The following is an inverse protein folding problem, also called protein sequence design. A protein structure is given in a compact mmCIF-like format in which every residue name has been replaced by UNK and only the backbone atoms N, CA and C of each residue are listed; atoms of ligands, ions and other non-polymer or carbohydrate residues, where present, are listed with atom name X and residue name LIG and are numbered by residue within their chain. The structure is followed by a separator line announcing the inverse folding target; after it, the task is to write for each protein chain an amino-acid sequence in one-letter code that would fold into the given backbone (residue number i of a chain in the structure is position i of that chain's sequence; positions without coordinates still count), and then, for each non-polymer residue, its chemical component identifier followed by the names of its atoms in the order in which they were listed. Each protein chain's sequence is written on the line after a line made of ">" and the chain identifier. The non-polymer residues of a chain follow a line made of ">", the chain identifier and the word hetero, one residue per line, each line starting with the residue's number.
data_IF_964854446536
#
_entry.id   IF_964854446536
#
_cell.length_a   1.000
_cell.length_b   1.000
_cell.length_c   1.000
_cell.angle_alpha   90.00
_cell.angle_beta   90.00
_cell.angle_gamma   90.00
#
_symmetry.space_group_name_H-M   'P 1'
#
loop_
_entity.id
_entity.type
_entity.pdbx_description
1 polymer ?
#
# COMPACT_ATOMS: atom_id res chain seq x y z
N UNK A 1 25.10 -2.15 11.12
CA UNK A 1 23.55 -1.30 11.53
C UNK A 1 22.80 -2.26 11.86
N UNK A 2 22.00 -1.19 13.37
CA UNK A 2 21.62 -2.33 14.43
C UNK A 2 19.98 -2.92 13.37
N UNK A 3 19.48 -3.69 12.88
CA UNK A 3 18.17 -4.44 12.14
C UNK A 3 16.93 -3.61 13.12
N UNK A 4 16.60 -4.04 13.99
CA UNK A 4 15.92 -3.50 14.72
C UNK A 4 15.51 -1.80 14.82
N UNK A 5 16.62 -0.94 14.56
CA UNK A 5 16.80 0.65 14.26
C UNK A 5 16.44 0.69 12.96
N UNK A 6 16.38 0.11 11.78
CA UNK A 6 16.39 0.02 10.59
C UNK A 6 14.49 -0.17 10.65
N UNK A 7 13.73 -1.18 11.56
CA UNK A 7 12.63 -1.84 11.17
C UNK A 7 12.11 -0.79 11.61
N UNK A 8 12.07 -0.06 13.29
CA UNK A 8 11.67 0.81 13.55
C UNK A 8 11.65 2.85 12.46
N UNK A 9 12.74 2.78 11.62
CA UNK A 9 12.68 3.95 11.02
C UNK A 9 11.54 3.45 9.64
N UNK A 10 11.99 2.62 9.12
CA UNK A 10 10.86 2.24 7.65
C UNK A 10 9.41 2.16 8.37
N UNK A 11 9.11 1.82 9.46
CA UNK A 11 7.75 2.02 10.46
C UNK A 11 7.22 3.48 10.40
N UNK A 12 8.14 3.72 10.95
CA UNK A 12 8.15 5.21 11.05
C UNK A 12 7.78 6.16 9.73
N UNK A 13 8.43 6.19 9.00
CA UNK A 13 8.20 6.95 7.61
C UNK A 13 7.29 6.01 7.06
N UNK A 14 6.60 4.97 6.86
CA UNK A 14 5.52 4.29 6.85
C UNK A 14 3.69 4.82 7.00
N UNK A 15 4.21 4.96 8.13
CA UNK A 15 3.09 5.91 8.81
C UNK A 15 3.05 7.45 8.17
N UNK A 16 3.95 7.80 7.50
CA UNK A 16 4.19 8.94 7.13
C UNK A 16 3.44 8.74 5.41
N UNK A 17 3.54 7.70 4.85
CA UNK A 17 2.80 7.57 3.80
C UNK A 17 1.72 6.62 3.27
N UNK A 18 1.33 6.19 4.27
CA UNK A 18 -0.44 5.46 4.71
C UNK A 18 -1.51 6.95 5.49
N UNK A 19 -2.31 6.65 4.90
CA UNK A 19 -3.39 7.65 5.66
C UNK A 19 -3.64 6.77 6.49
N UNK A 20 -4.08 8.02 8.27
CA UNK A 20 -3.52 7.94 9.06
C UNK A 20 -4.83 6.66 9.76
N UNK A 21 -5.78 6.91 9.59
CA UNK A 21 -6.70 5.37 9.50
C UNK A 21 -6.25 4.00 9.34
N UNK A 22 -5.03 3.76 8.44
CA UNK A 22 -4.73 2.67 7.89
C UNK A 22 -3.75 2.39 8.45
N UNK A 23 -2.25 3.59 8.73
CA UNK A 23 -1.07 3.11 9.60
C UNK A 23 -0.59 2.37 10.83
N UNK A 24 -2.14 2.61 11.34
CA UNK A 24 -2.05 1.86 12.94
C UNK A 24 -2.52 0.63 12.30
N UNK A 25 -3.10 0.14 11.54
CA UNK A 25 -3.77 -1.32 11.24
C UNK A 25 -2.98 -1.96 10.13
N UNK A 26 -2.05 -1.76 10.16
CA UNK A 26 -0.77 -2.60 9.43
C UNK A 26 0.29 -2.79 9.86
N UNK A 27 0.98 -3.82 9.76
CA UNK A 27 2.29 -4.38 9.77
C UNK A 27 2.91 -4.74 9.11
N UNK A 28 4.36 -4.71 9.26
CA UNK A 28 5.34 -4.97 7.78
C UNK A 28 5.27 -6.75 7.48
N UNK A 29 5.13 -7.13 6.49
CA UNK A 29 4.62 -8.45 6.21
C UNK A 29 6.04 -9.05 5.97
N UNK A 30 5.55 -10.56 6.60
CA UNK A 30 7.15 -11.01 6.30
C UNK A 30 7.40 -11.26 4.97
N UNK A 31 8.71 -11.66 4.87
CA UNK A 31 9.20 -11.64 3.33
C UNK A 31 8.08 -12.98 2.90
N UNK A 32 7.63 -12.86 1.87
CA UNK A 32 6.68 -13.80 1.32
C UNK A 32 6.29 -13.56 -0.18
N UNK A 33 5.88 -14.13 -0.82
CA UNK A 33 5.42 -14.03 -2.42
C UNK A 33 5.01 -12.43 -2.61
N UNK A 34 6.32 -12.12 -3.49
CA UNK A 34 6.16 -10.72 -4.02
C UNK A 34 4.97 -9.98 -4.91
N UNK A 35 5.11 -8.82 -5.43
CA UNK A 35 4.18 -8.18 -6.06
C UNK A 35 3.75 -9.33 -7.59
N UNK A 36 4.58 -10.03 -8.19
CA UNK A 36 4.37 -10.97 -9.45
C UNK A 36 3.21 -11.94 -9.14
N UNK A 37 3.23 -12.46 -7.64
CA UNK A 37 2.25 -13.14 -7.22
C UNK A 37 0.96 -13.08 -6.42
N UNK A 38 0.81 -11.82 -6.46
CA UNK A 38 -0.26 -11.07 -6.10
C UNK A 38 -1.30 -10.89 -7.15
N UNK A 39 -2.65 -11.38 -6.82
CA UNK A 39 -4.10 -11.05 -7.96
C UNK A 39 -3.80 -9.58 -8.34
N UNK A 40 -3.14 -8.93 -7.75
CA UNK A 40 -3.77 -7.23 -8.03
C UNK A 40 -2.20 -7.02 -9.00
N UNK A 41 -1.43 -7.55 -9.40
CA UNK A 41 -0.23 -7.38 -10.16
C UNK A 41 -0.49 -7.25 -11.73
N UNK A 42 -2.12 -8.04 -11.99
CA UNK A 42 -2.27 -8.58 -13.17
C UNK A 42 -3.56 -6.70 -13.20
N UNK A 43 -3.88 -5.75 -12.64
CA UNK A 43 -4.25 -4.21 -12.46
C UNK A 43 -3.32 -3.52 -13.36
N UNK A 44 -4.57 -3.03 -14.39
CA UNK A 44 -3.29 -1.96 -14.48
C UNK A 44 -3.67 -0.69 -14.21
N UNK A 45 -2.67 -0.46 -13.25
CA UNK A 45 -2.75 0.37 -11.99
C UNK A 45 -1.88 1.82 -12.39
N UNK A 46 -1.80 1.66 -13.71
CA UNK A 46 -1.00 3.04 -13.87
C UNK A 46 0.24 3.18 -13.73
N UNK A 47 0.77 2.43 -12.75
CA UNK A 47 1.79 2.75 -11.78
C UNK A 47 3.09 2.12 -12.63
N UNK A 48 3.82 2.43 -13.54
CA UNK A 48 5.11 2.36 -14.55
C UNK A 48 6.05 2.39 -13.88
N UNK A 49 6.72 1.23 -13.34
CA UNK A 49 8.13 1.14 -12.74
C UNK A 49 8.46 2.11 -11.43
N UNK A 50 8.07 1.50 -10.06
CA UNK A 50 7.46 2.06 -8.91
C UNK A 50 8.03 1.55 -7.79
N UNK A 51 8.38 1.81 -6.42
CA UNK A 51 8.82 1.13 -5.53
C UNK A 51 7.27 0.49 -5.12
N UNK A 52 7.57 -0.57 -4.14
CA UNK A 52 6.30 -1.42 -3.56
C UNK A 52 6.75 -1.91 -2.17
N UNK A 53 5.64 -2.11 -1.64
CA UNK A 53 5.54 -2.15 -0.23
C UNK A 53 4.44 -3.49 -0.05
N UNK A 54 4.89 -4.48 0.66
CA UNK A 54 3.54 -4.94 1.29
C UNK A 54 3.57 -5.20 2.70
N UNK A 55 2.68 -4.73 2.91
CA UNK A 55 1.69 -4.65 4.35
C UNK A 55 0.61 -5.73 4.56
N UNK A 56 0.54 -6.43 5.97
CA UNK A 56 -0.10 -7.02 6.41
C UNK A 56 -1.27 -6.26 7.27
N UNK A 57 -2.30 -6.28 6.86
CA UNK A 57 -3.43 -5.79 7.34
C UNK A 57 -4.32 -6.57 8.94
N UNK A 58 -4.66 -5.76 9.42
CA UNK A 58 -5.05 -6.57 10.60
C UNK A 58 -6.03 -6.89 10.58
N UNK A 59 -6.49 -8.02 11.29
CA UNK A 59 -7.48 -9.08 10.79
C UNK A 59 -9.26 -8.72 11.20
N UNK A 60 -9.50 -7.82 11.84
CA UNK A 60 -10.67 -7.17 12.02
C UNK A 60 -10.99 -6.00 11.18
N UNK A 61 -10.21 -5.41 10.49
CA UNK A 61 -10.36 -4.58 9.41
C UNK A 61 -10.67 -5.61 8.00
N UNK A 62 -9.83 -6.40 7.88
CA UNK A 62 -10.10 -7.29 7.04
C UNK A 62 -11.41 -8.14 7.03
N UNK A 63 -11.87 -8.38 8.39
CA UNK A 63 -13.09 -8.50 8.63
C UNK A 63 -14.78 -8.11 8.24
N UNK A 64 -13.81 -6.79 8.89
CA UNK A 64 -15.17 -5.90 8.56
C UNK A 64 -15.27 -4.93 6.92
N UNK A 65 -14.16 -5.81 6.22
CA UNK A 65 -14.37 -5.10 4.71
C UNK A 65 -14.83 -6.47 4.17
N UNK A 66 -14.78 -7.54 4.25
CA UNK A 66 -15.43 -8.81 4.68
C UNK A 66 -17.22 -8.93 4.71
N UNK A 67 -17.30 -7.92 5.55
CA UNK A 67 -18.86 -8.40 5.86
C UNK A 67 -19.43 -6.81 5.48
N UNK A 68 -18.70 -5.95 5.73
CA UNK A 68 -19.87 -4.41 4.85
C UNK A 68 -19.09 -3.73 3.67
N UNK A 69 -18.50 -4.31 3.07
CA UNK A 69 -17.77 -4.16 1.72
C UNK A 69 -17.04 -2.26 2.06
N UNK A 70 -17.04 -1.50 1.45
CA UNK A 70 -16.63 -0.45 1.35
C UNK A 70 -16.74 0.63 2.34
N UNK A 71 -18.05 0.41 3.19
CA UNK A 71 -18.17 0.94 4.79
C UNK A 71 -17.62 0.19 5.57
N UNK A 72 -16.53 -0.89 5.61
CA UNK A 72 -15.80 -1.59 6.50
C UNK A 72 -14.47 -0.82 5.94
N UNK A 73 -13.69 0.03 4.98
CA UNK A 73 -12.60 0.30 5.04
C UNK A 73 -12.48 1.51 6.09
N UNK A 74 -10.75 1.54 5.73
CA UNK A 74 -10.45 2.86 7.18
C UNK A 74 -10.77 4.27 5.98
N UNK A 75 -10.51 4.97 7.06
CA UNK A 75 -11.21 6.61 6.07
C UNK A 75 -9.24 6.85 5.61
N UNK A 76 -9.40 7.68 4.58
CA UNK A 76 -8.26 7.77 3.46
C UNK A 76 -8.27 9.16 3.09
N UNK A 77 -8.16 10.22 4.42
CA UNK A 77 -8.00 11.36 3.90
C UNK A 77 -6.65 11.73 3.34
N UNK A 78 -6.51 12.47 2.01
CA UNK A 78 -5.64 13.04 1.13
C UNK A 78 -5.60 12.08 0.03
N UNK A 79 -6.41 10.52 0.08
CA UNK A 79 -6.52 10.05 -0.93
C UNK A 79 -7.59 10.06 -1.94
N UNK A 80 -7.24 10.30 -3.23
CA UNK A 80 -8.74 10.45 -3.85
C UNK A 80 -9.90 9.60 -3.77
N UNK A 81 -10.44 8.90 -2.52
CA UNK A 81 -11.30 8.20 -2.17
C UNK A 81 -10.89 6.67 -2.61
N UNK A 82 -11.66 5.79 -1.77
CA UNK A 82 -11.56 3.93 -2.13
C UNK A 82 -12.21 4.40 -3.46
N UNK A 83 -11.83 3.08 -4.54
CA UNK A 83 -12.67 2.76 -5.78
C UNK A 83 -12.51 1.08 -5.51
N UNK A 84 -13.43 0.25 -5.83
CA UNK A 84 -13.73 -1.03 -5.59
C UNK A 84 -13.24 -1.28 -7.01
N UNK A 85 -12.73 -2.80 -7.13
CA UNK A 85 -11.58 -3.16 -7.92
C UNK A 85 -12.07 -4.59 -8.28
N UNK A 86 -12.49 -5.59 -9.53
CA UNK A 86 -13.04 -6.32 -10.05
C UNK A 86 -14.35 -6.39 -9.36
N UNK A 87 -15.20 -7.44 -9.10
CA UNK A 87 -16.73 -7.74 -9.38
C UNK A 87 -17.03 -7.94 -7.78
N UNK A 88 -15.90 -8.22 -6.98
CA UNK A 88 -16.04 -8.77 -5.51
C UNK A 88 -16.05 -8.05 -4.15
N UNK A 89 -15.99 -6.82 -4.99
CA UNK A 89 -16.19 -6.05 -3.60
C UNK A 89 -15.43 -6.32 -2.60
N UNK A 90 -14.28 -6.78 -2.49
CA UNK A 90 -13.14 -7.04 -1.53
C UNK A 90 -11.75 -6.89 -2.27
N UNK A 91 -11.63 -5.98 -3.19
CA UNK A 91 -10.24 -5.48 -3.44
C UNK A 91 -10.61 -3.94 -3.70
N UNK A 92 -9.52 -3.12 -3.17
CA UNK A 92 -9.95 -1.60 -3.31
C UNK A 92 -8.60 -0.96 -3.40
N UNK A 93 -9.02 0.20 -4.46
CA UNK A 93 -7.45 0.61 -4.79
C UNK A 93 -8.05 2.51 -4.01
N UNK A 94 -6.96 3.43 -3.59
CA UNK A 94 -7.14 4.70 -3.34
C UNK A 94 -6.02 5.54 -3.86
N UNK A 95 -6.03 6.38 -4.72
CA UNK A 95 -4.68 7.40 -5.39
C UNK A 95 -4.11 8.75 -4.64
N UNK A 96 -2.88 8.84 -4.32
CA UNK A 96 -2.65 9.58 -3.64
C UNK A 96 -2.42 10.70 -4.79
N UNK A 97 -3.64 11.94 -4.71
CA UNK A 97 -3.39 13.07 -6.03
C UNK A 97 -1.50 13.38 -6.04
N UNK A 98 -1.15 14.13 -5.56
CA UNK A 98 0.22 14.90 -5.55
C UNK A 98 1.22 14.32 -5.73
N UNK A 99 1.23 12.42 -5.45
CA UNK A 99 2.69 11.90 -4.85
C UNK A 99 3.04 10.81 -5.97
N UNK A 100 1.32 10.52 -6.82
CA UNK A 100 0.80 8.77 -7.88
C UNK A 100 1.41 7.89 -6.86
N UNK A 101 0.75 8.06 -5.60
CA UNK A 101 0.98 6.98 -5.00
C UNK A 101 0.09 6.45 -4.91
N UNK A 102 -0.51 4.59 -4.93
CA UNK A 102 -1.32 4.27 -5.31
C UNK A 102 -1.44 3.12 -3.80
N UNK A 103 -2.28 2.69 -2.92
CA UNK A 103 -2.93 2.06 -2.24
C UNK A 103 -4.03 0.59 -3.09
N UNK A 104 -3.39 -0.39 -2.65
CA UNK A 104 -4.44 -1.18 -2.84
C UNK A 104 -4.56 -2.65 -1.79
N UNK A 105 -5.80 -2.85 -1.25
CA UNK A 105 -6.16 -3.49 -0.16
C UNK A 105 -6.69 -4.27 -0.61
N UNK A 106 -6.55 -5.95 -0.09
CA UNK A 106 -6.93 -7.14 -0.35
C UNK A 106 -7.26 -7.57 0.77
N UNK A 107 -8.80 -7.69 1.36
CA UNK A 107 -9.39 -7.94 2.03
C UNK A 107 -9.32 -9.62 2.25
N UNK A 108 -9.37 -10.31 1.28
CA UNK A 108 -9.38 -12.17 1.04
C UNK A 108 -7.68 -12.17 1.52
N UNK A 109 -6.56 -11.67 1.28
CA UNK A 109 -5.00 -12.41 1.61
C UNK A 109 -4.97 -11.32 2.66
N UNK A 110 -5.53 -10.12 3.48
CA UNK A 110 -5.02 -9.38 4.57
C UNK A 110 -4.20 -8.82 4.63
N UNK A 111 -4.04 -8.11 3.19
CA UNK A 111 -3.04 -7.45 3.02
C UNK A 111 -3.06 -6.23 2.11
N UNK A 112 -2.27 -4.99 2.26
CA UNK A 112 -2.22 -3.81 1.46
C UNK A 112 -0.52 -3.67 0.87
N UNK A 113 -0.88 -2.91 -0.12
CA UNK A 113 -0.02 -2.65 -1.12
C UNK A 113 0.15 -1.30 -1.13
N UNK A 114 1.50 -0.29 -0.98
CA UNK A 114 1.84 0.60 -1.27
C UNK A 114 2.74 0.69 -2.24
N UNK A 115 1.94 1.52 -3.24
CA UNK A 115 3.22 1.40 -5.02
C UNK A 115 3.20 2.75 -4.98
N UNK A 116 4.47 3.57 -5.04
CA UNK A 116 4.70 4.63 -5.38
C UNK A 116 5.88 4.59 -6.41
N UNK A 117 5.45 5.82 -8.00
CA UNK A 117 6.50 6.45 -8.59
C UNK A 117 8.20 6.47 -7.66
N UNK A 118 8.90 5.85 -7.64
CA UNK A 118 10.63 6.69 -7.56
C UNK A 118 10.68 7.84 -8.18
N UNK A 119 11.32 8.60 -7.92
CA UNK A 119 11.78 9.59 -8.82
C UNK A 119 13.18 9.07 -9.63
N UNK A 120 12.92 9.88 -11.36
CA UNK A 120 13.99 9.02 -11.72
C UNK A 120 15.36 9.52 -10.91
N UNK A 121 16.04 8.35 -11.31
CA UNK A 121 17.42 9.08 -10.22
C UNK A 121 18.65 9.84 -11.19
N UNK A 122 19.14 11.27 -9.63
CA UNK A 122 18.85 12.42 -10.06
C UNK A 122 20.30 11.98 -10.19
N UNK A 123 20.36 12.40 -12.25
CA UNK A 123 21.97 12.07 -12.92
C UNK A 123 22.91 12.98 -11.91
N UNK A 124 23.76 12.34 -10.99
CA UNK A 124 24.81 13.01 -10.90
C UNK A 124 25.86 13.04 -12.07
N UNK A 125 25.86 14.98 -12.21
CA UNK A 125 26.41 15.48 -13.28
C UNK A 125 27.57 15.19 -12.89
N UNK A 126 28.21 13.97 -12.99
CA UNK A 126 29.95 14.35 -12.73
C UNK A 126 30.51 14.60 -13.80
N UNK A 127 30.66 15.69 -13.39
CA UNK A 127 31.52 17.16 -14.23
C UNK A 127 33.17 16.26 -13.46
N UNK A 128 34.18 15.56 -14.59
CA UNK A 128 35.15 15.50 -14.26
C UNK A 128 35.78 16.65 -15.18
#
# INVERSE_FOLDING_TARGET
>A
MNPMRLRIRLLRRLRQWLPPGLAEKVALAEPGAGWPGSPLARLALGAGGSGRLRLRLEHGVAAAIRRRGMEGLPAAPDWGGWQSLGRRRLHFKAVRPEGRQVLLLDALHECVWLLWREPPPVRMNRKY
#
